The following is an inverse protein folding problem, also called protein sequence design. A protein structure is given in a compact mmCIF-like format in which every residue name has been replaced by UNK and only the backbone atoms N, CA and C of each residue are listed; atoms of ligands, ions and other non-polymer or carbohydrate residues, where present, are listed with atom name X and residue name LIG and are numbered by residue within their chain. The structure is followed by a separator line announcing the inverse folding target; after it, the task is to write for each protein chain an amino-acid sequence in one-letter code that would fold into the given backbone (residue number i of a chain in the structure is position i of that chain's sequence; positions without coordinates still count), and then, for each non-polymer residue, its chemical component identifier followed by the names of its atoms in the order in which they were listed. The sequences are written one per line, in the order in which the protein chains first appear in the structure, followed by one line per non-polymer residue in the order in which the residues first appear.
data_IF_861966897508
#
_entry.id   IF_861966897508
#
_cell.length_a   1.000
_cell.length_b   1.000
_cell.length_c   1.000
_cell.angle_alpha   90.00
_cell.angle_beta   90.00
_cell.angle_gamma   90.00
#
_symmetry.space_group_name_H-M   'P 1'
#
loop_
_entity.id
_entity.type
_entity.pdbx_description
1 polymer ?
#
# COMPACT_ATOMS: atom_id res chain seq x y z
N UNK A 1 -25.49 -15.24 26.84
CA UNK A 1 -25.14 -14.30 25.95
C UNK A 1 -26.53 -14.59 24.57
N UNK A 2 -27.26 -14.32 24.39
CA UNK A 2 -28.51 -14.24 23.40
C UNK A 2 -28.44 -13.43 22.14
N UNK A 3 -28.72 -14.24 20.77
CA UNK A 3 -28.26 -13.47 19.96
C UNK A 3 -28.86 -12.21 19.67
N UNK A 4 -29.98 -11.73 20.71
CA UNK A 4 -30.63 -10.73 20.75
C UNK A 4 -29.94 -9.60 20.71
N UNK A 5 -28.87 -10.02 21.92
CA UNK A 5 -27.61 -8.88 22.79
C UNK A 5 -26.81 -8.24 21.18
N UNK A 6 -26.89 -9.40 20.34
CA UNK A 6 -25.78 -8.90 18.72
C UNK A 6 -26.98 -8.20 18.05
N UNK A 7 -28.22 -8.68 17.77
CA UNK A 7 -28.86 -8.21 17.38
C UNK A 7 -28.96 -6.33 17.40
N UNK A 8 -28.58 -6.57 18.73
CA UNK A 8 -29.10 -4.99 19.52
C UNK A 8 -27.68 -4.11 19.34
N UNK A 9 -26.85 -4.47 19.75
CA UNK A 9 -25.16 -4.02 19.08
C UNK A 9 -25.43 -3.66 17.61
N UNK A 10 -26.10 -5.19 16.47
CA UNK A 10 -25.54 -4.58 15.05
C UNK A 10 -26.51 -3.10 15.04
N UNK A 11 -27.96 -3.03 15.43
CA UNK A 11 -28.50 -2.03 15.42
C UNK A 11 -28.56 -0.57 15.82
N UNK A 12 -27.54 -0.87 16.88
CA UNK A 12 -27.24 0.49 17.52
C UNK A 12 -25.63 1.09 17.06
N UNK A 13 -24.76 0.16 16.85
CA UNK A 13 -23.59 0.48 16.42
C UNK A 13 -22.56 0.58 15.12
N UNK A 14 -23.57 0.01 14.55
CA UNK A 14 -22.39 -0.69 13.28
C UNK A 14 -22.28 0.43 12.04
N UNK A 15 -22.95 1.67 12.09
CA UNK A 15 -22.30 2.61 11.16
C UNK A 15 -21.16 3.57 11.76
N UNK A 16 -21.12 3.62 13.29
CA UNK A 16 -19.58 4.25 13.93
C UNK A 16 -18.70 3.24 13.68
N UNK A 17 -18.92 1.56 13.58
CA UNK A 17 -18.11 0.65 13.38
C UNK A 17 -17.21 0.73 12.11
N UNK A 18 -18.64 0.85 11.06
CA UNK A 18 -18.23 1.39 9.59
C UNK A 18 -16.94 2.23 9.33
N UNK A 19 -18.13 3.59 10.32
CA UNK A 19 -17.06 4.48 9.96
C UNK A 19 -15.14 4.58 10.54
N UNK A 20 -14.98 3.78 11.62
CA UNK A 20 -14.04 3.45 12.12
C UNK A 20 -12.86 2.65 11.21
N UNK A 21 -13.83 1.61 10.90
CA UNK A 21 -12.92 0.60 10.09
C UNK A 21 -12.47 0.77 8.48
N UNK A 22 -13.12 1.89 7.94
CA UNK A 22 -13.14 2.54 6.26
C UNK A 22 -11.87 3.62 7.13
N UNK A 23 -12.05 4.55 7.90
CA UNK A 23 -10.94 5.30 8.29
C UNK A 23 -9.59 4.68 9.02
N UNK A 24 -9.32 3.80 9.54
CA UNK A 24 -8.26 2.57 9.77
C UNK A 24 -7.93 1.76 8.22
N UNK A 25 -8.51 1.64 7.23
CA UNK A 25 -8.42 1.16 6.05
C UNK A 25 -7.43 2.11 5.23
N UNK A 26 -8.28 3.28 5.47
CA UNK A 26 -7.33 4.53 4.68
C UNK A 26 -5.92 4.86 5.30
N UNK A 27 -5.70 5.17 6.88
CA UNK A 27 -4.65 5.46 7.31
C UNK A 27 -3.72 4.01 6.56
N UNK A 28 -4.07 2.75 6.85
CA UNK A 28 -3.45 1.54 6.67
C UNK A 28 -2.75 1.77 5.20
N UNK A 29 -3.90 2.24 4.28
CA UNK A 29 -3.69 2.05 2.63
C UNK A 29 -2.17 3.23 2.72
N UNK A 30 -2.98 4.64 3.10
CA UNK A 30 -1.43 5.46 2.98
C UNK A 30 -0.28 4.93 3.68
N UNK A 31 -0.21 4.51 4.65
CA UNK A 31 1.00 3.95 5.72
C UNK A 31 1.54 2.39 4.81
N UNK A 32 0.65 1.76 3.57
CA UNK A 32 0.92 0.81 2.73
C UNK A 32 2.50 1.35 1.85
N UNK A 33 3.62 1.39 1.71
CA UNK A 33 4.31 1.75 0.59
C UNK A 33 4.79 0.84 -0.42
N UNK A 34 3.49 1.04 -1.07
CA UNK A 34 3.08 -0.08 -2.27
C UNK A 34 4.30 0.48 -3.40
N UNK A 35 4.14 2.03 -3.18
CA UNK A 35 4.72 2.35 -4.64
C UNK A 35 6.33 2.73 -4.31
N UNK A 36 7.00 2.28 -3.26
CA UNK A 36 8.43 3.18 -3.03
C UNK A 36 9.25 1.80 -3.33
N UNK A 37 8.94 0.61 -3.29
CA UNK A 37 10.19 0.04 -3.85
C UNK A 37 9.78 -0.37 -5.55
N UNK A 38 8.97 -0.13 -6.37
CA UNK A 38 9.12 0.13 -7.48
C UNK A 38 10.15 0.94 -8.29
N UNK A 39 9.83 2.29 -7.82
CA UNK A 39 10.70 3.59 -8.15
C UNK A 39 12.08 3.13 -7.82
N UNK A 40 12.39 2.65 -6.67
CA UNK A 40 14.02 2.14 -6.21
C UNK A 40 14.46 1.35 -7.52
N UNK A 41 14.11 0.37 -8.07
CA UNK A 41 14.22 -0.43 -8.89
C UNK A 41 14.72 0.44 -10.53
N UNK A 42 13.43 1.29 -10.50
CA UNK A 42 13.49 1.93 -11.97
C UNK A 42 14.62 2.82 -12.03
N UNK A 43 15.20 3.72 -10.87
CA UNK A 43 16.60 4.13 -10.90
C UNK A 43 17.62 3.80 -10.89
N UNK A 44 17.69 2.19 -10.73
CA UNK A 44 19.01 1.39 -10.76
C UNK A 44 18.95 1.28 -12.07
N UNK A 45 17.89 1.28 -13.05
CA UNK A 45 18.64 0.51 -15.07
C UNK A 45 19.18 1.79 -15.61
N UNK A 46 19.07 3.04 -15.14
CA UNK A 46 19.30 3.74 -15.51
C UNK A 46 20.80 3.77 -15.52
N UNK A 47 21.55 3.57 -15.02
CA UNK A 47 23.32 3.45 -14.31
C UNK A 47 23.53 2.52 -15.18
N UNK A 48 22.75 1.22 -15.91
CA UNK A 48 23.39 0.31 -16.23
C UNK A 48 23.37 0.74 -18.36
N UNK A 49 22.77 1.52 -18.20
CA UNK A 49 22.85 1.99 -19.96
C UNK A 49 24.23 2.52 -20.01
N UNK A 50 24.95 3.23 -19.24
CA UNK A 50 26.13 4.29 -19.24
C UNK A 50 27.10 3.66 -19.54
N UNK A 51 26.99 2.34 -18.80
CA UNK A 51 28.77 1.36 -18.84
C UNK A 51 28.53 0.34 -19.94
N UNK A 52 27.23 0.29 -20.63
CA UNK A 52 27.61 -0.50 -22.00
C UNK A 52 28.45 0.94 -23.06
N UNK A 53 27.95 1.97 -23.39
CA UNK A 53 28.19 2.91 -24.33
C UNK A 53 29.88 2.73 -24.11
N UNK A 54 30.63 3.22 -23.23
CA UNK A 54 31.86 2.73 -22.89
C UNK A 54 33.33 1.28 -23.56
N UNK A 55 32.60 0.58 -24.32
CA UNK A 55 33.58 -0.66 -24.14
C UNK A 55 33.96 -0.83 -25.21
N UNK A 56 32.91 -0.09 -26.66
CA UNK A 56 33.42 -0.26 -28.19
C UNK A 56 33.81 0.72 -28.35
N UNK A 57 34.63 1.22 -28.22
CA UNK A 57 35.32 2.83 -28.99
C UNK A 57 36.96 1.61 -28.97
N UNK A 58 37.32 1.03 -29.31
CA UNK A 58 38.58 0.15 -29.30
C UNK A 58 38.59 -1.26 -30.10
N UNK A 59 38.94 -1.65 -30.95
CA UNK A 59 39.31 -2.03 -32.00
C UNK A 59 38.70 -2.38 -33.14
#
# INVERSE_FOLDING_TARGET
MSLYDQLRHLADGYGLIGLLVLFLGLCLWVFRPGAKQQNREAAHLIFRDDEIEGRDDGR
#
